data_IF_942624397285
#
_entry.id   IF_942624397285
#
_cell.length_a   1.000
_cell.length_b   1.000
_cell.length_c   1.000
_cell.angle_alpha   90.00
_cell.angle_beta   90.00
_cell.angle_gamma   90.00
#
_symmetry.space_group_name_H-M   'P 1'
#
loop_
_entity.id
_entity.type
_entity.pdbx_description
1 polymer ?
#
# COMPACT_ATOMS: atom_id res chain seq x y z
N UNK A 1 -13.59 31.78 -28.07
CA UNK A 1 -13.64 31.20 -26.69
C UNK A 1 -13.46 29.43 -27.20
N UNK A 2 -13.15 28.71 -26.33
CA UNK A 2 -12.39 27.54 -26.71
C UNK A 2 -11.88 26.87 -25.01
N UNK A 3 -12.83 25.83 -25.22
CA UNK A 3 -13.22 25.04 -23.92
C UNK A 3 -11.86 24.52 -23.45
N UNK A 4 -11.05 24.80 -22.33
CA UNK A 4 -9.91 23.55 -22.01
C UNK A 4 -10.38 22.37 -21.50
N UNK A 5 -10.44 21.26 -22.19
CA UNK A 5 -10.86 19.81 -21.25
C UNK A 5 -9.80 19.41 -20.19
N UNK A 6 -10.08 19.21 -19.50
CA UNK A 6 -9.28 18.93 -18.06
C UNK A 6 -9.11 17.23 -18.55
N UNK A 7 -7.80 16.82 -18.73
CA UNK A 7 -7.52 15.45 -19.18
C UNK A 7 -7.04 15.18 -17.88
N UNK A 8 -8.31 14.52 -17.14
CA UNK A 8 -7.99 13.68 -15.72
C UNK A 8 -6.51 12.49 -15.98
N UNK A 9 -5.31 12.97 -16.10
CA UNK A 9 -4.11 12.32 -15.87
C UNK A 9 -4.23 11.11 -14.88
N UNK A 10 -4.75 10.16 -14.96
CA UNK A 10 -4.87 8.62 -14.55
C UNK A 10 -3.51 8.14 -15.01
N UNK A 11 -2.59 8.01 -14.51
CA UNK A 11 -0.98 7.76 -14.92
C UNK A 11 -1.45 5.78 -14.81
N UNK A 12 -1.65 5.27 -16.50
CA UNK A 12 -1.85 4.32 -16.54
C UNK A 12 -0.61 3.32 -15.95
N UNK A 13 -1.08 2.63 -15.03
CA UNK A 13 -0.08 1.39 -14.37
C UNK A 13 0.44 0.50 -15.70
N UNK A 14 1.25 0.66 -16.10
CA UNK A 14 1.72 -0.30 -17.33
C UNK A 14 1.79 -1.92 -16.99
N UNK A 15 1.02 -2.56 -17.76
CA UNK A 15 0.33 -4.42 -18.01
C UNK A 15 1.46 -4.83 -17.40
N UNK A 16 2.66 -4.29 -17.60
CA UNK A 16 3.83 -5.22 -17.35
C UNK A 16 4.17 -4.72 -15.62
N UNK A 17 3.81 -4.32 -14.67
CA UNK A 17 4.12 -4.02 -13.87
C UNK A 17 2.84 -4.73 -12.72
N UNK A 18 1.60 -4.89 -13.24
CA UNK A 18 0.85 -6.14 -12.28
C UNK A 18 1.06 -7.82 -12.35
N UNK A 19 2.20 -7.77 -12.78
CA UNK A 19 2.39 -9.35 -12.95
C UNK A 19 2.90 -10.28 -11.63
N UNK A 20 3.42 -9.56 -11.15
CA UNK A 20 4.11 -9.74 -9.85
C UNK A 20 4.12 -9.14 -8.54
N UNK A 21 4.19 -9.89 -7.03
CA UNK A 21 4.19 -8.79 -6.07
C UNK A 21 6.04 -8.59 -6.05
N UNK A 22 6.37 -8.84 -6.65
CA UNK A 22 8.17 -8.36 -6.72
C UNK A 22 8.91 -7.34 -6.82
N UNK A 23 7.21 -6.14 -7.39
CA UNK A 23 7.99 -4.90 -7.06
C UNK A 23 6.72 -4.26 -6.16
N UNK A 24 6.90 -4.31 -4.88
CA UNK A 24 6.02 -2.83 -4.52
C UNK A 24 6.83 -2.02 -3.74
N UNK A 25 6.12 -0.96 -4.90
CA UNK A 25 6.88 0.43 -5.62
C UNK A 25 6.92 1.40 -4.33
N UNK A 26 7.22 0.65 -2.99
CA UNK A 26 7.00 1.33 -1.37
C UNK A 26 8.53 2.02 -1.11
N UNK A 27 9.28 0.34 -1.56
CA UNK A 27 10.83 0.86 -0.56
C UNK A 27 12.28 1.72 -1.80
N UNK A 28 12.25 1.54 -3.05
CA UNK A 28 12.46 2.93 -3.60
C UNK A 28 12.33 4.29 -3.59
N UNK A 29 10.88 4.24 -3.22
CA UNK A 29 10.64 5.80 -2.84
C UNK A 29 10.54 5.85 -1.69
N UNK A 30 10.21 5.34 -0.64
CA UNK A 30 11.07 5.63 1.11
C UNK A 30 12.11 5.85 1.08
N UNK A 31 13.01 4.80 0.54
CA UNK A 31 14.90 5.20 0.16
C UNK A 31 15.29 6.51 -0.16
N UNK A 32 14.59 7.21 -1.54
CA UNK A 32 14.39 8.23 -1.71
C UNK A 32 14.44 9.40 -0.91
N UNK A 33 13.61 9.30 0.18
CA UNK A 33 13.47 10.13 1.16
C UNK A 33 13.84 9.76 2.40
N UNK A 34 14.47 8.78 2.83
CA UNK A 34 15.29 8.34 3.94
C UNK A 34 14.39 7.74 4.25
N UNK A 35 13.53 7.28 4.24
CA UNK A 35 12.44 6.75 5.53
C UNK A 35 12.68 5.22 5.84
N UNK A 36 12.45 4.83 6.64
CA UNK A 36 12.17 3.25 6.68
C UNK A 36 10.67 2.59 6.12
N UNK A 37 11.07 1.20 5.94
CA UNK A 37 9.88 0.63 5.80
C UNK A 37 9.46 -0.94 6.59
N UNK A 38 8.42 -0.89 7.27
CA UNK A 38 8.13 -1.49 8.41
C UNK A 38 8.07 -3.00 8.09
N UNK A 39 9.00 -4.17 8.45
CA UNK A 39 8.76 -5.16 8.32
C UNK A 39 7.67 -6.63 8.24
N UNK A 40 7.45 -6.24 9.86
CA UNK A 40 6.73 -7.10 10.65
C UNK A 40 5.05 -7.24 9.89
N UNK A 41 4.44 -5.60 9.30
CA UNK A 41 3.28 -5.91 9.02
C UNK A 41 3.24 -6.01 7.08
N UNK A 42 1.91 -6.29 6.95
CA UNK A 42 2.01 -6.80 5.32
C UNK A 42 1.05 -6.62 4.88
N UNK A 43 0.52 -6.16 3.71
CA UNK A 43 -1.13 -6.30 3.25
C UNK A 43 -1.73 -7.89 3.38
N UNK A 44 -2.65 -7.73 2.63
CA UNK A 44 -3.82 -8.89 2.91
C UNK A 44 -4.91 -9.06 2.06
N UNK A 45 -5.31 -10.48 1.75
CA UNK A 45 -6.64 -10.42 1.04
C UNK A 45 -7.52 -9.91 1.99
N UNK A 46 -8.28 -9.31 1.48
CA UNK A 46 -9.59 -9.42 1.64
C UNK A 46 -10.73 -9.23 1.15
N UNK A 47 -11.96 -9.66 1.93
CA UNK A 47 -13.66 -10.09 1.17
C UNK A 47 -14.48 -10.09 2.17
N UNK A 48 -14.78 -11.73 1.84
CA UNK A 48 -15.14 -12.33 2.94
C UNK A 48 -14.61 -12.48 4.19
N UNK A 49 -13.77 -12.94 3.91
CA UNK A 49 -12.12 -12.99 4.73
C UNK A 49 -12.02 -11.73 5.23
N UNK A 50 -11.84 -11.25 6.81
CA UNK A 50 -11.07 -10.19 6.84
C UNK A 50 -9.71 -10.11 6.70
N UNK A 51 -8.67 -11.15 7.07
CA UNK A 51 -7.33 -11.45 6.44
C UNK A 51 -7.12 -12.62 5.68
N UNK A 52 -6.70 -12.95 5.12
CA UNK A 52 -6.32 -14.21 3.72
C UNK A 52 -5.37 -13.40 2.98
N UNK A 53 -5.39 -14.38 2.02
CA UNK A 53 -4.21 -14.75 0.85
C UNK A 53 -4.15 -13.50 -0.31
N UNK A 54 -4.01 -12.88 -1.17
CA UNK A 54 -2.26 -13.10 -0.58
C UNK A 54 -1.63 -12.16 0.47
N UNK A 55 -0.51 -12.87 0.91
CA UNK A 55 0.55 -11.98 1.74
C UNK A 55 1.15 -10.63 0.79
N UNK A 56 1.17 -9.48 1.03
CA UNK A 56 1.55 -8.38 0.42
C UNK A 56 2.94 -7.77 1.20
N UNK A 57 4.30 -8.01 0.89
CA UNK A 57 4.94 -7.29 1.66
C UNK A 57 5.47 -6.08 0.73
N UNK A 58 5.47 -5.27 1.66
CA UNK A 58 5.52 -3.87 1.74
C UNK A 58 7.23 -3.16 1.30
N UNK A 59 8.10 -4.11 1.11
CA UNK A 59 9.78 -4.25 0.62
C UNK A 59 9.84 -4.73 -0.04
N UNK A 60 11.22 -4.83 -0.52
CA UNK A 60 11.96 -5.57 -1.63
C UNK A 60 12.53 -7.05 -1.01
N UNK A 61 11.42 -7.92 -1.70
CA UNK A 61 11.79 -9.19 -1.20
C UNK A 61 11.74 -9.81 -3.04
N UNK A 62 11.84 -11.39 -2.90
CA UNK A 62 12.05 -12.13 -4.31
C UNK A 62 11.19 -13.29 -4.11
N UNK A 63 10.16 -12.88 -3.37
CA UNK A 63 8.45 -13.96 -3.17
C UNK A 63 8.08 -13.90 -4.94
N UNK A 64 7.91 -15.06 -5.27
CA UNK A 64 6.92 -15.22 -6.58
C UNK A 64 5.39 -15.15 -5.92
N UNK A 65 5.05 -14.82 -7.03
CA UNK A 65 3.24 -14.73 -6.91
C UNK A 65 2.84 -13.69 -7.60
N UNK A 66 1.49 -14.28 -8.64
CA UNK A 66 0.69 -13.49 -9.39
C UNK A 66 -0.69 -12.92 -9.02
N UNK A 67 -0.94 -12.05 -9.62
CA UNK A 67 -2.21 -11.10 -9.33
C UNK A 67 -3.32 -11.73 -10.35
N UNK A 68 -4.58 -11.80 -9.92
CA UNK A 68 -5.41 -13.08 -10.41
C UNK A 68 -6.44 -12.15 -10.67
N UNK A 69 -7.39 -12.16 -11.59
CA UNK A 69 -8.76 -11.64 -11.81
C UNK A 69 -9.45 -11.78 -10.37
N UNK A 70 -10.30 -10.22 -10.58
CA UNK A 70 -11.17 -10.46 -9.56
C UNK A 70 -10.75 -10.70 -7.65
N UNK A 71 -9.44 -10.79 -8.07
CA UNK A 71 -8.93 -10.97 -6.30
C UNK A 71 -8.79 -9.51 -6.07
N UNK A 72 -9.12 -9.38 -4.60
CA UNK A 72 -8.83 -8.28 -4.03
C UNK A 72 -8.02 -8.51 -2.56
N UNK A 73 -7.32 -7.83 -2.22
CA UNK A 73 -5.91 -7.17 -1.60
C UNK A 73 -5.84 -6.14 -1.12
N UNK A 74 -5.17 -5.72 0.07
CA UNK A 74 -4.90 -4.31 0.64
C UNK A 74 -3.02 -4.25 0.34
N UNK A 75 -2.94 -2.64 0.10
CA UNK A 75 -1.73 -2.27 0.20
C UNK A 75 -1.57 -1.03 1.01
N UNK A 76 -0.51 -1.63 2.03
CA UNK A 76 -0.58 -0.78 3.80
C UNK A 76 0.49 -0.23 4.17
N UNK A 77 1.38 0.14 3.55
CA UNK A 77 3.10 0.33 4.12
C UNK A 77 2.90 1.35 4.79
N UNK A 78 3.62 0.71 6.26
CA UNK A 78 4.02 2.00 7.85
C UNK A 78 5.22 2.06 7.05
N UNK A 79 5.53 3.40 7.27
CA UNK A 79 6.54 4.27 7.01
C UNK A 79 7.24 4.93 8.22
N UNK A 80 8.46 4.67 8.36
CA UNK A 80 8.97 5.20 9.89
C UNK A 80 10.24 6.10 9.49
N UNK A 81 10.33 7.54 10.35
CA UNK A 81 11.36 8.38 10.66
C UNK A 81 13.24 7.61 11.25
N UNK A 82 12.60 6.41 11.50
CA UNK A 82 13.60 6.30 12.46
C UNK A 82 13.53 4.69 12.41
N UNK A 83 13.98 4.13 13.37
CA UNK A 83 13.30 2.43 13.59
C UNK A 83 12.77 2.12 13.02
N UNK A 84 12.71 0.73 12.28
CA UNK A 84 11.75 -0.61 11.21
C UNK A 84 11.08 -0.94 12.26
N UNK A 85 11.85 -1.20 13.38
CA UNK A 85 11.27 -2.64 14.32
C UNK A 85 10.50 -2.04 15.47
N UNK A 86 9.14 -2.90 15.20
CA UNK A 86 8.31 -2.49 16.14
C UNK A 86 8.54 -3.19 17.69
N UNK A 87 7.84 -2.48 18.38
CA UNK A 87 7.87 -2.98 19.99
C UNK A 87 6.32 -3.20 20.34
N UNK A 88 5.43 -4.57 20.64
CA UNK A 88 3.99 -4.43 20.82
C UNK A 88 4.16 -3.79 22.58
N UNK A 89 3.22 -2.95 22.70
CA UNK A 89 2.74 -2.93 24.35
C UNK A 89 2.42 -4.03 25.36
N UNK A 90 1.87 -3.86 26.49
CA UNK A 90 1.76 -4.98 27.34
C UNK A 90 0.06 -5.05 27.01
N UNK A 91 -0.44 -4.21 26.12
CA UNK A 91 -1.75 -4.30 25.92
C UNK A 91 -2.14 -5.25 24.51
N UNK A 92 -0.78 -6.13 23.84
CA UNK A 92 -0.98 -7.16 23.11
C UNK A 92 -1.59 -6.37 21.68
N UNK A 93 -1.63 -5.05 21.35
CA UNK A 93 -2.19 -4.45 19.91
C UNK A 93 -1.56 -3.83 20.26
N UNK A 94 -1.06 -2.52 20.57
CA UNK A 94 -0.72 -1.22 20.52
C UNK A 94 0.81 -1.23 19.83
N UNK A 95 1.18 -1.07 18.84
CA UNK A 95 2.39 -1.26 18.02
C UNK A 95 3.69 -0.03 18.11
N UNK A 96 4.57 0.17 18.55
CA UNK A 96 5.28 1.23 18.51
C UNK A 96 6.36 1.29 17.79
N UNK A 97 7.00 2.09 17.47
CA UNK A 97 8.49 2.15 17.07
C UNK A 97 9.53 2.03 18.28
N UNK A 98 10.31 1.14 17.97
CA UNK A 98 11.31 0.55 18.59
C UNK A 98 12.17 1.78 19.72
N UNK A 99 12.57 2.74 18.79
CA UNK A 99 12.88 3.93 19.12
C UNK A 99 12.03 5.27 19.58
N UNK A 100 10.49 4.88 19.53
CA UNK A 100 10.16 5.72 19.54
C UNK A 100 9.30 7.29 18.76
N UNK A 101 10.00 6.70 17.61
CA UNK A 101 10.27 7.96 16.31
C UNK A 101 9.00 8.02 15.72
N UNK A 102 8.06 8.54 14.89
CA UNK A 102 7.67 8.74 14.00
C UNK A 102 7.25 7.89 13.16
N UNK A 103 5.65 7.19 12.77
CA UNK A 103 5.48 6.22 11.69
C UNK A 103 4.24 6.64 10.78
N UNK A 104 4.09 6.93 10.03
CA UNK A 104 2.80 6.74 9.19
C UNK A 104 2.40 5.85 8.45
N UNK A 105 1.37 5.33 8.04
CA UNK A 105 0.23 4.82 7.27
C UNK A 105 -0.71 5.35 6.49
N UNK A 106 -1.00 4.54 5.12
CA UNK A 106 -1.98 4.63 4.34
C UNK A 106 -2.10 3.34 3.60
N UNK A 107 -3.82 3.13 3.84
CA UNK A 107 -4.45 1.71 3.24
C UNK A 107 -5.02 1.72 1.99
N UNK A 108 -5.05 1.71 1.18
CA UNK A 108 -6.31 0.79 -0.06
C UNK A 108 -6.17 -0.48 -0.17
N UNK A 109 -7.69 -0.91 -0.58
CA UNK A 109 -8.28 -1.84 -1.00
C UNK A 109 -8.42 -1.86 -2.29
N UNK A 110 -7.94 -2.36 -3.27
CA UNK A 110 -7.11 -2.68 -4.77
C UNK A 110 -8.21 -3.92 -4.91
N UNK A 111 -8.62 -4.07 -6.10
CA UNK A 111 -9.52 -4.94 -7.07
C UNK A 111 -8.42 -4.82 -8.81
N UNK A 112 -8.39 -6.54 -8.47
CA UNK A 112 -7.47 -7.06 -9.87
C UNK A 112 -9.06 -6.64 -11.07
N UNK A 113 -9.11 -5.94 -11.80
CA UNK A 113 -9.95 -6.19 -13.01
C UNK A 113 -9.36 -6.63 -14.50
N UNK A 114 -9.73 -7.04 -15.45
CA UNK A 114 -9.12 -7.95 -16.63
C UNK A 114 -8.41 -6.75 -17.10
N UNK A 115 -8.21 -5.59 -17.31
CA UNK A 115 -7.43 -4.48 -17.80
C UNK A 115 -6.76 -3.46 -16.81
N UNK A 116 -6.41 -3.93 -15.36
CA UNK A 116 -5.54 -3.60 -14.74
C UNK A 116 -6.00 -3.60 -13.37
N UNK A 117 -6.33 -2.93 -12.38
CA UNK A 117 -7.08 -2.88 -11.47
C UNK A 117 -7.53 -1.04 -10.67
N UNK A 118 -8.37 -1.60 -9.42
CA UNK A 118 -9.21 -0.83 -9.28
C UNK A 118 -9.50 -0.14 -7.81
N UNK A 119 -9.15 0.87 -7.54
CA UNK A 119 -8.96 1.49 -6.15
C UNK A 119 -10.44 2.03 -5.46
N UNK A 120 -10.65 0.45 -4.64
CA UNK A 120 -12.24 0.83 -3.86
C UNK A 120 -12.15 1.56 -2.81
N UNK A 121 -10.93 1.75 -2.20
CA UNK A 121 -11.50 2.55 -0.72
C UNK A 121 -11.11 4.40 -1.31
N UNK A 122 -10.91 4.26 -2.57
CA UNK A 122 -11.01 5.99 -2.78
C UNK A 122 -11.39 6.62 -2.51
N UNK A 123 -10.87 7.97 -2.39
CA UNK A 123 -12.13 9.00 -0.73
C UNK A 123 -12.54 9.96 -2.12
N UNK A 124 -13.77 10.46 -2.28
CA UNK A 124 -14.55 10.89 -3.54
C UNK A 124 -14.52 12.00 -3.34
N UNK A 125 -14.23 12.82 -2.24
CA UNK A 125 -14.05 14.53 -2.06
C UNK A 125 -12.41 14.86 -2.46
N UNK A 126 -12.15 14.48 -2.38
CA UNK A 126 -10.22 14.28 -1.98
C UNK A 126 -10.23 14.30 -0.64
N UNK A 127 -8.92 14.86 -0.23
CA UNK A 127 -8.60 15.01 1.39
C UNK A 127 -9.37 15.86 1.64
N UNK A 128 -9.79 15.66 2.96
CA UNK A 128 -10.74 16.55 3.76
C UNK A 128 -9.26 17.80 4.13
N UNK A 129 -9.43 18.73 3.60
CA UNK A 129 -8.63 20.10 4.11
C UNK A 129 -8.43 19.94 5.83
N UNK A 130 -7.75 19.93 6.26
CA UNK A 130 -7.32 19.87 8.08
C UNK A 130 -7.77 21.13 8.26
N UNK A 131 -8.23 21.43 9.39
CA UNK A 131 -8.67 22.90 9.90
C UNK A 131 -7.22 23.05 10.67
#
# INVERSE_FOLDING_TARGET
MTTLAHTNKQKHFSFDLILTYDYVFSSDHADKYRYGVVRHFVGHGVGRVFHADPVVQHFRNNDGGRMMLNQTFTIEPMLTIGSVNPVMWDDNWTVVTEDGSLSAQFEHTILITKDGAEILTQCSSGPARGS
#
